data_IF_508703709456
#
_entry.id   IF_508703709456
#
_cell.length_a   1.000
_cell.length_b   1.000
_cell.length_c   1.000
_cell.angle_alpha   90.00
_cell.angle_beta   90.00
_cell.angle_gamma   90.00
#
_symmetry.space_group_name_H-M   'P 1'
#
loop_
_entity.id
_entity.type
_entity.pdbx_description
1 polymer ?
#
# COMPACT_ATOMS: atom_id res chain seq x y z
N UNK A 1 -8.26 1.02 15.64
CA UNK A 1 -7.05 -0.25 16.18
C UNK A 1 -5.83 -0.20 15.65
N UNK A 2 -4.86 -0.25 16.69
CA UNK A 2 -3.85 -0.45 16.21
C UNK A 2 -3.18 -1.95 16.33
N UNK A 3 -2.65 -2.77 15.36
CA UNK A 3 -1.84 -3.68 15.85
C UNK A 3 -0.56 -3.87 15.29
N UNK A 4 0.50 -4.72 15.87
CA UNK A 4 1.63 -4.07 15.48
C UNK A 4 2.11 -6.07 15.49
N UNK A 5 3.33 -6.37 14.60
CA UNK A 5 3.80 -7.23 14.42
C UNK A 5 5.39 -7.24 14.53
N UNK A 6 5.95 -8.22 14.95
CA UNK A 6 7.33 -8.28 14.95
C UNK A 6 7.94 -9.41 13.75
N UNK A 7 8.49 -8.86 12.48
CA UNK A 7 8.16 -10.15 11.63
C UNK A 7 9.92 -10.30 10.95
N UNK A 8 10.08 -10.88 10.62
CA UNK A 8 11.77 -11.05 9.67
C UNK A 8 10.88 -11.07 7.85
N UNK A 9 12.21 -10.26 7.35
CA UNK A 9 11.38 -10.24 5.68
C UNK A 9 10.93 -11.24 5.22
N UNK A 10 11.13 -12.17 5.64
CA UNK A 10 10.91 -13.63 5.41
C UNK A 10 9.76 -14.02 5.31
N UNK A 11 8.88 -13.56 6.49
CA UNK A 11 7.65 -13.92 7.30
C UNK A 11 6.68 -12.43 7.01
N UNK A 12 7.02 -11.73 6.01
CA UNK A 12 6.24 -10.86 5.74
C UNK A 12 4.94 -11.51 5.42
N UNK A 13 4.60 -12.80 4.82
CA UNK A 13 3.26 -13.64 4.55
C UNK A 13 2.68 -13.54 5.13
N UNK A 14 2.94 -13.14 6.38
CA UNK A 14 2.35 -13.84 8.05
C UNK A 14 1.15 -12.37 8.05
N UNK A 15 1.53 -11.14 7.51
CA UNK A 15 1.15 -9.68 7.32
C UNK A 15 0.13 -9.94 6.48
N UNK A 16 0.64 -10.22 4.89
CA UNK A 16 -0.42 -10.53 4.00
C UNK A 16 -1.50 -11.16 4.27
N UNK A 17 -1.65 -12.35 5.00
CA UNK A 17 -2.18 -13.09 5.21
C UNK A 17 -3.08 -12.64 6.31
N UNK A 18 -2.72 -11.43 7.09
CA UNK A 18 -3.28 -11.07 7.73
C UNK A 18 -4.70 -9.61 7.41
N UNK A 19 -3.93 -9.45 5.77
CA UNK A 19 -4.48 -8.33 5.30
C UNK A 19 -5.47 -9.35 4.27
N UNK A 20 -5.40 -10.40 3.60
CA UNK A 20 -6.38 -10.77 3.33
C UNK A 20 -7.37 -10.94 4.05
N UNK A 21 -7.69 -11.31 5.48
CA UNK A 21 -8.54 -11.48 6.37
C UNK A 21 -9.58 -10.19 6.27
N UNK A 22 -9.05 -9.28 6.44
CA UNK A 22 -9.44 -7.50 6.72
C UNK A 22 -9.95 -6.77 5.68
N UNK A 23 -8.86 -7.31 4.32
CA UNK A 23 -9.19 -6.12 3.21
C UNK A 23 -10.54 -6.76 2.52
N UNK A 24 -11.78 -7.33 3.19
CA UNK A 24 -12.75 -7.71 2.55
C UNK A 24 -13.40 -6.42 1.91
N UNK A 25 -13.21 -5.15 1.95
CA UNK A 25 -14.09 -4.12 0.97
C UNK A 25 -13.50 -3.23 0.43
N UNK A 26 -14.03 -2.01 -0.24
CA UNK A 26 -12.59 -1.44 -1.26
C UNK A 26 -12.07 -0.29 0.22
N UNK A 27 -10.73 -0.24 -0.32
CA UNK A 27 -10.26 0.16 0.53
C UNK A 27 -8.67 0.45 0.06
N UNK A 28 -8.34 1.71 0.79
CA UNK A 28 -6.95 2.25 0.67
C UNK A 28 -5.92 1.95 1.92
N UNK A 29 -5.26 1.26 1.48
CA UNK A 29 -3.56 1.27 2.26
C UNK A 29 -2.75 2.04 1.86
N UNK A 30 -2.34 2.91 3.43
CA UNK A 30 -1.21 3.79 2.98
C UNK A 30 0.22 2.88 3.59
N UNK A 31 0.99 2.83 3.27
CA UNK A 31 2.55 2.35 3.43
C UNK A 31 3.62 2.52 3.55
N UNK A 32 3.81 3.28 5.39
CA UNK A 32 5.04 4.18 5.28
C UNK A 32 6.24 3.32 5.67
N UNK A 33 7.32 3.52 5.78
CA UNK A 33 8.48 3.30 5.96
C UNK A 33 9.71 3.75 4.91
N UNK A 34 10.84 3.22 5.12
CA UNK A 34 12.36 3.75 4.75
C UNK A 34 11.95 2.82 3.49
N UNK A 35 13.21 3.33 2.44
CA UNK A 35 13.77 2.64 1.37
C UNK A 35 13.18 0.86 1.16
N UNK A 36 13.99 0.43 2.05
CA UNK A 36 14.34 -0.51 2.44
C UNK A 36 13.49 -1.59 3.39
N UNK A 37 12.24 -0.97 3.64
CA UNK A 37 11.37 -1.39 5.16
C UNK A 37 10.80 -2.70 4.44
N UNK A 38 10.41 -2.68 2.98
CA UNK A 38 9.59 -3.77 2.79
C UNK A 38 8.17 -3.73 2.51
N UNK A 39 7.89 -2.15 1.24
CA UNK A 39 6.28 -1.51 1.25
C UNK A 39 6.29 -2.32 -0.02
N UNK A 40 7.14 -3.30 -1.10
CA UNK A 40 6.82 -3.16 -2.05
C UNK A 40 6.91 -4.78 -2.34
N UNK A 41 7.50 -5.31 -1.14
CA UNK A 41 7.27 -6.89 -0.65
C UNK A 41 5.94 -7.33 -0.10
N UNK A 42 5.64 -6.68 0.96
CA UNK A 42 4.34 -6.38 1.32
C UNK A 42 3.29 -6.95 0.47
N UNK A 43 3.03 -5.79 -0.94
CA UNK A 43 2.01 -5.79 -2.27
C UNK A 43 2.46 -7.05 -2.73
N UNK A 44 3.86 -7.60 -3.11
CA UNK A 44 3.72 -8.59 -3.67
C UNK A 44 3.59 -10.35 -2.53
N UNK A 45 3.77 -10.01 -1.17
CA UNK A 45 3.20 -11.18 -0.48
C UNK A 45 1.44 -11.25 -0.72
N UNK A 46 0.79 -10.16 -0.54
CA UNK A 46 -0.08 -9.85 -0.57
C UNK A 46 -0.79 -10.74 -2.10
N UNK A 47 -0.42 -10.33 -3.24
CA UNK A 47 -0.64 -11.10 -4.45
C UNK A 47 -0.78 -11.97 -3.91
N UNK A 48 0.37 -12.81 -3.99
CA UNK A 48 1.07 -14.32 -3.53
C UNK A 48 0.06 -15.12 -2.67
N UNK A 49 -0.44 -14.51 -1.36
CA UNK A 49 -1.49 -15.39 -0.74
C UNK A 49 -2.96 -14.82 -1.35
N UNK A 50 -3.35 -13.93 -2.43
CA UNK A 50 -4.62 -14.35 -2.91
C UNK A 50 -4.18 -14.93 -4.25
N UNK A 51 -3.15 -15.77 -4.39
CA UNK A 51 -3.20 -16.69 -5.58
C UNK A 51 -2.71 -15.82 -6.90
N UNK A 52 -2.44 -14.86 -6.98
CA UNK A 52 -2.73 -13.87 -8.61
C UNK A 52 -1.38 -13.83 -9.20
N UNK A 53 -1.50 -14.14 -10.54
CA UNK A 53 0.30 -14.32 -10.81
C UNK A 53 0.80 -13.24 -11.36
N UNK A 54 0.24 -11.88 -11.03
CA UNK A 54 0.71 -10.47 -11.82
C UNK A 54 2.60 -10.34 -10.87
N UNK A 55 3.05 -9.78 -11.52
CA UNK A 55 4.61 -9.62 -11.55
C UNK A 55 4.22 -8.25 -10.72
N UNK A 56 5.14 -8.01 -9.24
CA UNK A 56 4.85 -6.97 -8.73
C UNK A 56 6.18 -6.12 -8.62
N UNK A 57 6.16 -4.90 -9.31
CA UNK A 57 7.18 -4.20 -9.24
C UNK A 57 7.19 -2.96 -8.73
N UNK A 58 7.62 -1.77 -8.02
CA UNK A 58 7.29 -0.38 -7.70
C UNK A 58 7.15 0.23 -8.81
N UNK A 59 6.11 0.97 -9.02
CA UNK A 59 5.92 1.97 -10.12
C UNK A 59 6.32 3.13 -10.08
N UNK A 60 7.44 2.83 -9.40
CA UNK A 60 8.28 4.43 -9.75
C UNK A 60 8.22 5.44 -10.85
N UNK A 61 8.38 5.19 -11.74
CA UNK A 61 8.28 5.54 -13.14
C UNK A 61 6.85 5.81 -13.30
N UNK A 62 5.78 4.83 -13.84
CA UNK A 62 4.27 5.48 -14.03
C UNK A 62 3.68 5.56 -13.21
N UNK A 63 3.76 5.59 -11.83
CA UNK A 63 3.08 6.56 -10.55
C UNK A 63 2.34 5.01 -10.45
N UNK A 64 1.17 4.61 -11.07
CA UNK A 64 0.58 3.89 -10.94
C UNK A 64 0.64 2.38 -11.49
N UNK A 65 0.37 1.47 -10.73
CA UNK A 65 0.31 -0.43 -11.23
C UNK A 65 -1.13 -0.69 -10.74
N UNK A 66 -1.46 -1.30 -12.15
CA UNK A 66 -3.00 -1.80 -11.97
C UNK A 66 -3.02 -3.83 -11.98
N UNK A 67 -3.05 -4.11 -10.86
CA UNK A 67 -3.23 -5.95 -11.37
C UNK A 67 -4.19 -6.59 -11.17
N UNK A 68 -4.31 -7.46 -11.09
CA UNK A 68 -5.94 -8.62 -11.13
C UNK A 68 -6.69 -8.06 -10.02
N UNK A 69 -7.68 -8.82 -10.08
CA UNK A 69 -8.44 -8.59 -9.01
C UNK A 69 -8.93 -7.18 -8.44
N UNK A 70 -8.58 -6.09 -9.27
CA UNK A 70 -9.04 -4.61 -8.90
C UNK A 70 -7.90 -4.53 -7.84
N UNK A 71 -6.50 -4.45 -7.77
CA UNK A 71 -5.69 -4.11 -7.17
C UNK A 71 -5.07 -3.10 -7.91
N UNK A 72 -4.44 -2.22 -6.99
CA UNK A 72 -4.23 -0.45 -7.77
C UNK A 72 -2.51 -0.47 -6.44
N UNK A 73 -1.87 0.06 -7.49
CA UNK A 73 0.00 -0.06 -6.96
C UNK A 73 0.06 1.85 -7.10
N UNK A 74 0.71 2.77 -6.33
CA UNK A 74 0.68 3.95 -6.00
C UNK A 74 2.09 3.84 -5.58
N UNK A 75 3.01 4.84 -6.36
CA UNK A 75 4.67 4.90 -5.64
C UNK A 75 4.51 6.65 -5.32
N UNK A 76 4.34 7.55 -4.30
CA UNK A 76 4.28 9.15 -4.64
C UNK A 76 5.61 9.97 -4.06
N UNK A 77 6.84 8.97 -4.08
CA UNK A 77 8.09 8.70 -3.47
C UNK A 77 8.59 10.32 -3.81
N UNK A 78 8.53 10.94 -5.38
CA UNK A 78 8.78 11.57 -5.68
C UNK A 78 7.63 12.50 -5.97
N UNK A 79 6.70 12.56 -5.45
CA UNK A 79 5.75 13.73 -6.08
C UNK A 79 4.86 14.23 -4.52
N UNK A 80 5.06 15.80 -4.77
CA UNK A 80 4.23 16.61 -3.97
C UNK A 80 2.70 16.15 -3.82
N UNK A 81 1.87 16.52 -3.00
CA UNK A 81 0.90 15.95 -3.05
C UNK A 81 -0.09 16.80 -3.67
N UNK A 82 0.20 18.12 -4.03
CA UNK A 82 -0.49 19.17 -5.11
C UNK A 82 0.02 18.65 -6.70
N UNK A 83 1.21 18.08 -6.89
CA UNK A 83 1.76 17.20 -8.12
C UNK A 83 0.39 16.59 -8.26
N UNK A 84 0.50 15.15 -7.22
CA UNK A 84 -0.65 14.00 -7.20
C UNK A 84 -1.70 14.34 -7.36
N UNK A 85 -2.53 15.17 -6.97
CA UNK A 85 -3.88 15.70 -7.25
C UNK A 85 -4.05 16.27 -8.69
N UNK A 86 -2.85 17.41 -9.22
CA UNK A 86 -3.12 18.00 -10.43
C UNK A 86 -2.75 16.90 -11.62
N UNK A 87 -2.33 15.20 -11.16
CA UNK A 87 -2.25 14.61 -12.63
C UNK A 87 -4.00 13.45 -12.18
N UNK A 88 -4.87 14.22 -11.43
CA UNK A 88 -6.15 13.68 -11.28
C UNK A 88 -5.68 12.38 -10.60
N UNK A 89 -5.01 11.39 -9.68
CA UNK A 89 -4.63 10.30 -9.35
C UNK A 89 -5.46 10.48 -8.24
N UNK A 90 -6.12 11.19 -7.24
CA UNK A 90 -7.43 11.38 -6.03
C UNK A 90 -8.16 10.41 -7.01
N UNK A 91 -9.17 10.66 -8.77
CA UNK A 91 -9.86 10.41 -9.06
C UNK A 91 -9.76 8.92 -9.25
N UNK A 92 -8.86 8.29 -8.99
CA UNK A 92 -8.23 6.47 -8.80
C UNK A 92 -8.86 6.03 -7.63
N UNK A 93 -8.99 6.57 -6.93
CA UNK A 93 -9.35 6.34 -5.47
C UNK A 93 -10.93 5.90 -5.94
N UNK A 94 -11.37 6.47 -6.71
CA UNK A 94 -12.97 6.50 -6.66
C UNK A 94 -13.07 4.95 -7.23
N UNK A 95 -12.02 3.72 -7.89
CA UNK A 95 -12.59 2.96 -8.64
C UNK A 95 -12.45 1.89 -7.48
N UNK A 96 -13.62 0.93 -7.50
CA UNK A 96 -13.56 -0.21 -6.61
C UNK A 96 -12.36 -1.41 -6.53
N UNK A 97 -12.21 -1.40 -5.44
CA UNK A 97 -10.96 -2.48 -5.22
C UNK A 97 -9.84 -2.44 -4.29
N UNK A 98 -8.58 -2.29 -4.28
CA UNK A 98 -7.71 -2.72 -2.54
C UNK A 98 -6.73 -1.36 -3.43
N UNK A 99 -6.18 -0.41 -2.87
CA UNK A 99 -5.59 0.41 -3.30
C UNK A 99 -4.35 0.79 -2.46
N UNK A 100 -3.08 0.27 -2.95
CA UNK A 100 -2.21 0.72 -1.81
C UNK A 100 -0.93 1.54 -2.36
N UNK A 101 -0.86 2.42 -1.21
CA UNK A 101 0.05 3.72 -1.87
C UNK A 101 1.04 3.92 -1.13
N UNK A 102 2.03 3.63 -1.14
CA UNK A 102 3.49 3.64 -0.86
C UNK A 102 4.04 5.27 -1.04
N UNK A 103 4.71 5.78 0.04
CA UNK A 103 5.31 6.76 0.80
C UNK A 103 3.59 7.94 1.26
N UNK A 104 2.29 7.10 0.90
CA UNK A 104 1.50 8.62 1.34
C UNK A 104 1.98 9.34 3.07
N UNK A 105 1.61 10.64 2.50
CA UNK A 105 1.64 11.02 3.83
C UNK A 105 0.85 11.42 4.76
N UNK A 106 0.61 12.11 5.58
CA UNK A 106 -0.38 12.15 6.28
C UNK A 106 -1.23 13.22 6.07
N UNK A 107 -0.62 14.07 5.11
CA UNK A 107 -1.95 15.14 4.59
C UNK A 107 -2.71 14.28 3.69
N UNK A 108 -2.75 13.31 3.43
CA UNK A 108 -2.68 12.14 2.02
C UNK A 108 -4.19 11.87 2.62
N UNK A 109 -3.87 11.22 4.16
CA UNK A 109 -4.18 10.71 4.30
C UNK A 109 -5.38 11.08 4.95
N UNK A 110 -4.90 12.49 5.60
CA UNK A 110 -6.39 13.27 5.98
C UNK A 110 -7.76 13.27 4.83
N UNK A 111 -7.09 13.44 3.75
CA UNK A 111 -8.14 14.02 2.66
C UNK A 111 -8.63 12.55 2.14
N UNK A 112 -7.82 11.44 2.32
CA UNK A 112 -8.77 10.69 2.28
C UNK A 112 -9.55 9.72 3.22
N UNK A 113 -9.22 10.21 4.12
CA UNK A 113 -10.63 9.97 5.03
C UNK A 113 -11.40 10.68 5.41
N UNK A 114 -11.09 12.07 5.22
CA UNK A 114 -12.65 13.12 4.58
C UNK A 114 -13.08 13.26 3.58
N UNK A 115 -12.96 12.64 2.77
CA UNK A 115 -14.14 11.85 1.54
C UNK A 115 -14.74 10.27 1.97
N UNK A 116 -14.44 10.01 3.35
CA UNK A 116 -15.12 8.93 3.39
C UNK A 116 -14.44 7.93 3.16
N UNK A 117 -13.34 7.79 2.68
CA UNK A 117 -12.79 5.85 2.17
C UNK A 117 -12.35 5.28 3.63
N UNK A 118 -12.68 4.17 3.52
CA UNK A 118 -11.87 3.53 3.96
C UNK A 118 -10.45 3.17 4.14
N UNK A 119 -9.33 3.41 4.96
CA UNK A 119 -8.34 4.19 5.04
C UNK A 119 -7.51 3.37 6.15
N UNK A 120 -6.01 2.27 5.53
CA UNK A 120 -5.66 1.62 6.58
C UNK A 120 -4.59 1.93 6.38
N UNK A 121 -3.59 2.23 7.98
CA UNK A 121 -2.02 2.61 7.92
C UNK A 121 -1.54 1.77 8.41
N UNK A 122 -0.56 1.40 7.34
CA UNK A 122 0.85 0.39 7.90
C UNK A 122 2.14 0.78 7.70
N UNK A 123 2.44 1.35 8.81
CA UNK A 123 4.34 1.31 8.95
C UNK A 123 5.02 0.24 9.31
N UNK A 124 6.00 0.12 8.32
CA UNK A 124 6.89 -0.95 8.13
C UNK A 124 8.27 -0.02 8.87
N UNK A 125 9.16 -0.62 9.92
CA UNK A 125 10.38 -0.05 10.53
C UNK A 125 11.48 -1.35 10.04
N UNK A 126 12.12 -1.52 9.93
CA UNK A 126 13.35 -1.65 9.59
C UNK A 126 14.22 -2.04 11.09
N UNK A 127 14.56 -3.19 12.01
CA UNK A 127 15.64 -2.84 13.27
C UNK A 127 16.36 -3.31 12.59
N UNK A 128 17.80 -2.73 13.00
CA UNK A 128 18.89 -3.23 12.77
C UNK A 128 19.59 -4.71 13.28
N UNK A 129 18.56 -4.83 14.27
CA UNK A 129 18.86 -6.56 14.90
C UNK A 129 18.25 -7.33 14.26
N UNK A 130 17.50 -7.13 13.35
CA UNK A 130 16.40 -8.11 12.82
C UNK A 130 17.34 -9.07 11.51
N UNK A 131 18.51 -8.61 11.60
CA UNK A 131 18.82 -9.23 10.36
C UNK A 131 19.54 -10.65 10.16
#
# INVERSE_FOLDING_TARGET
MQKEFELELDQIDILANYLKDILIEDSIVILRGDLASGKTTLVKSYLKVLDLPDLVTSPTFSLQAIYSNNIFHYDVYNKTLGEFISLGMLEEFEKKGIHFVEWGNEKLEEILKDYGYKVILIEIEKKDNKR
#
